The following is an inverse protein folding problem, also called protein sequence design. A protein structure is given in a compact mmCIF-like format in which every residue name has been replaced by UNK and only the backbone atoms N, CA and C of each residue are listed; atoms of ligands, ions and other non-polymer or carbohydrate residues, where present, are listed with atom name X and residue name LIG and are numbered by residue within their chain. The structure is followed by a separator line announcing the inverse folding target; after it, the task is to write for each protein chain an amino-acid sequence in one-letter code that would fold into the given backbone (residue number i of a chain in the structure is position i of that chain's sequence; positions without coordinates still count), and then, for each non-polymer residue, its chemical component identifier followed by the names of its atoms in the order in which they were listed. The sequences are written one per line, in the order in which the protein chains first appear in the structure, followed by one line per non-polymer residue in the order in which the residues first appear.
data_IF_361003796441
#
_entry.id   IF_361003796441
#
_cell.length_a   1.000
_cell.length_b   1.000
_cell.length_c   1.000
_cell.angle_alpha   90.00
_cell.angle_beta   90.00
_cell.angle_gamma   90.00
#
_symmetry.space_group_name_H-M   'P 1'
#
loop_
_entity.id
_entity.type
_entity.pdbx_description
1 polymer ?
#
# COMPACT_ATOMS: atom_id res chain seq x y z
N UNK A 1 3.27 -7.83 51.08
CA UNK A 1 1.91 -7.11 51.16
C UNK A 1 0.98 -7.03 52.38
N UNK A 2 1.48 -5.42 52.92
CA UNK A 2 0.66 -5.12 53.66
C UNK A 2 -0.13 -3.64 53.45
N UNK A 3 -1.13 -3.12 52.96
CA UNK A 3 -1.84 -2.64 52.52
C UNK A 3 -1.16 -1.05 53.62
N UNK A 4 -0.47 -0.20 53.12
CA UNK A 4 -1.03 1.56 53.86
C UNK A 4 -1.30 1.98 53.23
N UNK A 5 -2.56 2.10 54.05
CA UNK A 5 -3.74 3.20 53.32
C UNK A 5 -3.33 4.67 53.61
N UNK A 6 -2.91 5.49 52.56
CA UNK A 6 -2.55 6.82 52.61
C UNK A 6 -3.87 7.77 52.12
N UNK A 7 -4.57 8.10 53.23
CA UNK A 7 -5.62 8.73 52.98
C UNK A 7 -5.47 9.83 53.01
N UNK A 8 -5.48 11.32 52.44
CA UNK A 8 -5.30 12.46 51.93
C UNK A 8 -6.39 13.48 52.55
N UNK A 9 -5.67 14.33 53.80
CA UNK A 9 -6.99 15.52 53.93
C UNK A 9 -5.97 16.90 54.14
N UNK A 10 -7.07 18.17 53.39
CA UNK A 10 -6.50 19.08 53.13
C UNK A 10 -5.86 20.02 54.48
N UNK A 11 -5.99 19.04 55.76
CA UNK A 11 -5.51 19.98 57.12
C UNK A 11 -4.58 18.99 57.35
N UNK A 12 -2.83 19.64 57.20
CA UNK A 12 -1.76 19.11 57.54
C UNK A 12 -1.70 18.84 59.26
N UNK A 13 -2.52 17.59 59.46
CA UNK A 13 -2.80 16.73 60.41
C UNK A 13 -2.51 15.37 60.16
N UNK A 14 -1.24 14.46 60.62
CA UNK A 14 -0.27 13.60 59.50
C UNK A 14 -1.78 12.52 60.09
N UNK A 15 -2.15 11.82 59.71
CA UNK A 15 -3.38 10.32 59.92
C UNK A 15 -2.83 9.77 61.33
N UNK A 16 -3.75 9.98 62.32
CA UNK A 16 -3.22 9.19 63.22
C UNK A 16 -3.70 7.89 63.25
N UNK A 17 -2.70 6.84 64.02
CA UNK A 17 -2.48 5.65 63.79
C UNK A 17 -3.45 5.63 65.53
N UNK A 18 -4.06 4.59 65.56
CA UNK A 18 -5.44 4.82 66.78
C UNK A 18 -4.27 4.30 67.81
N UNK A 19 -3.98 5.57 69.44
CA UNK A 19 -3.45 5.29 70.36
C UNK A 19 -3.93 3.72 70.84
N UNK A 20 -3.07 3.34 71.84
CA UNK A 20 -3.53 1.96 72.56
C UNK A 20 -3.72 2.37 73.96
N UNK A 21 -4.51 1.55 74.58
CA UNK A 21 -4.56 2.51 75.98
C UNK A 21 -3.26 2.18 76.74
N UNK A 22 -2.16 1.83 75.98
CA UNK A 22 -0.77 1.88 76.92
C UNK A 22 -0.38 2.87 76.55
N UNK A 23 -0.63 3.58 75.34
CA UNK A 23 -0.16 4.76 75.20
C UNK A 23 -0.42 5.78 75.55
N UNK A 24 -1.98 5.91 75.37
CA UNK A 24 -2.78 7.17 76.45
C UNK A 24 -2.01 7.33 78.00
N UNK A 25 -1.81 5.71 78.56
CA UNK A 25 -0.90 5.95 79.66
C UNK A 25 0.42 6.43 80.29
N UNK A 26 0.94 5.57 79.09
CA UNK A 26 2.50 6.75 78.97
C UNK A 26 2.53 8.26 78.64
N UNK A 27 1.24 9.22 78.59
CA UNK A 27 1.57 10.42 78.42
C UNK A 27 1.79 10.92 79.40
N UNK A 28 2.64 12.19 79.96
CA UNK A 28 2.45 12.72 80.96
C UNK A 28 1.02 13.23 81.59
N UNK A 29 1.05 13.48 82.68
CA UNK A 29 -0.11 13.71 83.20
C UNK A 29 -1.01 14.64 82.67
N UNK A 30 -0.48 15.50 82.70
CA UNK A 30 -0.99 17.00 81.69
C UNK A 30 -2.08 16.79 80.73
N UNK A 31 -0.76 15.82 79.27
CA UNK A 31 -1.89 15.22 78.19
C UNK A 31 -2.63 14.28 78.45
N UNK A 32 -2.34 13.09 79.69
CA UNK A 32 -3.45 11.98 79.88
C UNK A 32 -5.00 12.47 79.33
N UNK A 33 -5.03 14.07 79.95
CA UNK A 33 -6.60 14.91 80.25
C UNK A 33 -7.53 15.08 78.53
N UNK A 34 -6.50 14.59 77.40
CA UNK A 34 -6.68 14.83 75.98
C UNK A 34 -6.82 13.49 75.54
N UNK A 35 -7.05 12.24 76.24
CA UNK A 35 -7.20 10.95 75.33
C UNK A 35 -8.75 11.22 75.90
N UNK A 36 -9.57 10.54 74.43
CA UNK A 36 -11.13 10.65 74.81
C UNK A 36 -11.10 9.28 74.11
N UNK A 37 -12.17 8.35 74.42
CA UNK A 37 -12.30 7.18 73.81
C UNK A 37 -13.26 7.29 72.96
N UNK A 38 -13.15 6.54 71.66
CA UNK A 38 -14.29 6.73 70.97
C UNK A 38 -14.09 5.19 70.53
N UNK A 39 -15.26 4.84 71.25
CA UNK A 39 -15.86 3.10 70.95
C UNK A 39 -14.79 2.11 70.80
N UNK A 40 -14.20 2.30 69.57
CA UNK A 40 -13.06 1.07 68.79
C UNK A 40 -11.18 1.40 69.01
N UNK A 41 -11.04 2.94 69.68
CA UNK A 41 -10.22 3.49 69.74
C UNK A 41 -9.84 4.72 70.72
N UNK A 42 -8.63 5.20 71.25
CA UNK A 42 -8.41 6.29 71.59
C UNK A 42 -7.91 6.99 71.06
N UNK A 43 -8.21 8.28 70.94
CA UNK A 43 -7.98 9.64 70.37
C UNK A 43 -7.57 10.75 71.35
N UNK A 44 -6.78 11.53 70.82
CA UNK A 44 -6.46 13.09 71.33
C UNK A 44 -7.21 13.99 70.86
N UNK A 45 -8.54 14.60 71.64
CA UNK A 45 -9.35 15.52 71.57
C UNK A 45 -8.73 17.15 72.00
N UNK A 46 -8.38 17.74 71.57
CA UNK A 46 -8.21 19.12 71.89
C UNK A 46 -9.21 20.26 72.14
N UNK A 47 -9.83 19.91 72.14
CA UNK A 47 -11.55 20.59 72.24
C UNK A 47 -12.19 20.74 73.43
N UNK A 48 -12.01 19.93 73.84
CA UNK A 48 -12.72 19.80 75.23
C UNK A 48 -11.94 20.76 76.66
N UNK A 49 -12.26 21.26 76.93
CA UNK A 49 -12.08 22.56 78.32
C UNK A 49 -10.91 23.60 77.68
N UNK A 50 -10.61 24.92 77.75
CA UNK A 50 -10.40 26.20 77.56
C UNK A 50 -8.48 26.22 77.71
N UNK A 51 -8.14 25.16 77.31
CA UNK A 51 -6.77 25.33 77.18
C UNK A 51 -5.98 25.49 75.95
N UNK A 52 -5.12 26.06 76.44
CA UNK A 52 -3.84 26.78 75.55
C UNK A 52 -3.01 25.70 74.36
N UNK A 53 -3.70 25.55 73.12
CA UNK A 53 -3.23 24.70 71.97
C UNK A 53 -1.77 24.41 72.01
N UNK A 54 -1.03 25.28 71.77
CA UNK A 54 -0.28 26.14 71.42
C UNK A 54 0.90 25.03 72.77
N UNK A 55 0.57 24.99 73.55
CA UNK A 55 1.26 25.03 74.86
C UNK A 55 1.54 23.29 75.18
N UNK A 56 -0.09 22.79 74.69
CA UNK A 56 0.00 21.04 74.56
C UNK A 56 0.38 20.64 73.10
N UNK A 57 0.63 21.23 71.93
CA UNK A 57 0.97 20.66 71.14
C UNK A 57 2.62 20.64 70.94
N UNK A 58 3.41 21.87 71.82
CA UNK A 58 4.80 21.63 72.24
C UNK A 58 5.56 20.66 72.77
N UNK A 59 4.44 20.42 74.08
CA UNK A 59 4.70 18.87 74.59
C UNK A 59 4.50 17.83 74.28
N UNK A 60 3.44 17.79 72.92
CA UNK A 60 2.97 16.52 72.35
C UNK A 60 4.58 16.49 71.19
N UNK A 61 5.51 17.31 70.91
CA UNK A 61 6.14 17.32 69.95
C UNK A 61 7.43 16.84 70.41
N UNK A 62 7.82 17.17 71.89
CA UNK A 62 8.75 16.82 72.90
C UNK A 62 8.62 15.10 73.31
N UNK A 63 6.93 14.93 73.32
CA UNK A 63 6.55 13.52 73.80
C UNK A 63 7.44 12.47 72.45
N UNK A 64 6.69 12.56 71.37
CA UNK A 64 6.59 12.18 70.31
C UNK A 64 7.90 12.13 69.75
N UNK A 65 8.87 13.07 69.65
CA UNK A 65 10.53 13.29 69.35
C UNK A 65 11.11 12.29 69.99
N UNK A 66 11.10 11.33 70.78
CA UNK A 66 11.90 10.73 71.10
C UNK A 66 11.35 9.51 71.55
N UNK A 67 10.30 8.81 70.45
CA UNK A 67 9.82 7.87 70.16
C UNK A 67 9.43 7.85 68.83
N UNK A 68 9.72 8.68 67.92
CA UNK A 68 10.15 8.65 66.46
C UNK A 68 11.47 8.39 66.19
N UNK A 69 11.75 7.43 65.35
CA UNK A 69 13.30 7.02 65.23
C UNK A 69 13.24 8.10 64.04
N UNK A 70 14.32 9.04 64.39
CA UNK A 70 15.61 9.73 63.35
C UNK A 70 16.04 9.17 62.59
N UNK A 71 16.34 8.74 61.37
CA UNK A 71 17.11 7.67 60.55
C UNK A 71 18.56 8.63 60.71
N UNK A 72 19.01 8.23 61.80
CA UNK A 72 20.83 8.85 61.64
C UNK A 72 21.59 8.26 60.53
N UNK A 73 21.42 8.14 59.01
CA UNK A 73 21.56 8.11 58.13
C UNK A 73 23.62 8.02 58.24
N UNK A 74 24.04 6.83 58.30
CA UNK A 74 25.68 6.80 59.03
C UNK A 74 26.39 6.11 57.91
N UNK A 75 25.58 5.08 56.94
CA UNK A 75 26.29 4.99 55.78
C UNK A 75 26.42 5.99 54.60
N UNK A 76 27.58 6.30 53.69
CA UNK A 76 27.53 7.15 52.47
C UNK A 76 26.93 6.40 50.87
N UNK A 77 26.91 4.98 51.18
CA UNK A 77 26.33 3.92 50.58
C UNK A 77 24.54 3.67 50.70
N UNK A 78 24.19 4.09 51.85
CA UNK A 78 22.70 3.79 52.11
C UNK A 78 22.00 4.94 51.56
N UNK A 79 21.97 6.59 51.97
CA UNK A 79 22.35 7.47 51.58
C UNK A 79 22.02 7.21 50.10
N UNK A 80 23.07 7.67 48.85
CA UNK A 80 23.34 7.75 48.16
C UNK A 80 22.37 6.09 47.08
N UNK A 81 22.06 5.11 47.37
CA UNK A 81 20.94 4.03 47.19
C UNK A 81 19.65 4.24 47.78
N UNK A 82 19.42 5.28 48.69
CA UNK A 82 17.99 5.96 49.22
C UNK A 82 17.34 6.98 47.98
N UNK A 83 18.76 7.85 48.14
CA UNK A 83 18.43 9.02 47.11
C UNK A 83 18.21 8.42 45.36
N UNK A 84 18.69 7.19 45.01
CA UNK A 84 18.80 6.59 43.41
C UNK A 84 17.71 5.96 43.70
N UNK A 85 16.94 5.51 44.75
CA UNK A 85 15.60 4.73 44.76
C UNK A 85 13.97 5.98 44.70
N UNK A 86 14.77 6.96 45.42
CA UNK A 86 13.55 7.94 45.38
C UNK A 86 13.66 8.65 44.05
N UNK A 87 14.51 9.45 43.18
CA UNK A 87 14.86 9.67 42.15
C UNK A 87 14.61 8.78 40.58
N UNK A 88 14.44 7.58 41.01
CA UNK A 88 14.07 6.30 39.66
C UNK A 88 12.65 6.31 40.30
N UNK A 89 11.75 6.46 41.84
CA UNK A 89 9.99 5.95 41.78
C UNK A 89 9.87 7.68 41.14
N UNK A 90 10.26 8.41 41.85
CA UNK A 90 9.53 9.70 40.85
C UNK A 90 10.01 10.02 39.14
N UNK A 91 10.82 9.00 38.70
CA UNK A 91 11.12 8.67 37.27
C UNK A 91 9.70 8.07 36.85
N UNK A 92 9.53 6.86 37.55
CA UNK A 92 9.18 6.08 36.89
C UNK A 92 7.35 6.41 37.40
N UNK A 93 7.26 7.66 38.43
CA UNK A 93 5.84 8.44 38.40
C UNK A 93 4.96 7.14 39.50
N UNK A 94 5.79 6.19 40.14
CA UNK A 94 4.97 5.40 41.10
C UNK A 94 4.82 6.27 42.62
N UNK A 95 5.76 7.00 42.87
CA UNK A 95 5.42 8.25 43.78
C UNK A 95 5.21 7.46 45.36
N UNK A 96 5.59 6.58 45.66
CA UNK A 96 5.78 6.12 46.89
C UNK A 96 6.75 6.50 48.02
N UNK A 97 6.58 8.23 47.94
CA UNK A 97 7.86 8.94 49.06
C UNK A 97 7.13 9.67 49.90
N UNK A 98 7.68 9.53 51.28
CA UNK A 98 7.12 10.50 52.21
C UNK A 98 6.63 11.79 51.78
N UNK A 99 5.60 12.50 52.30
CA UNK A 99 4.88 13.85 51.84
C UNK A 99 6.09 14.82 52.60
N UNK A 100 6.68 16.05 51.43
CA UNK A 100 7.88 16.99 51.97
C UNK A 100 6.62 17.97 52.92
N UNK A 101 7.76 18.10 53.92
CA UNK A 101 7.19 19.27 55.17
C UNK A 101 7.90 20.63 54.94
N UNK A 102 8.50 20.91 54.07
CA UNK A 102 9.01 22.20 54.07
C UNK A 102 8.60 22.80 52.78
N UNK A 103 8.49 24.02 52.42
CA UNK A 103 8.01 25.11 50.87
C UNK A 103 9.30 24.40 50.25
N UNK A 104 10.61 24.67 50.19
CA UNK A 104 11.13 24.37 49.43
C UNK A 104 11.44 22.59 48.52
N UNK A 105 11.09 22.05 49.91
CA UNK A 105 11.27 20.41 49.60
C UNK A 105 9.80 20.32 48.98
N UNK A 106 8.40 21.08 48.89
CA UNK A 106 7.25 21.35 47.97
C UNK A 106 8.02 21.55 46.55
N UNK A 107 8.33 22.73 46.37
CA UNK A 107 8.98 23.32 45.48
C UNK A 107 9.55 21.79 44.39
N UNK A 108 10.55 21.56 45.00
CA UNK A 108 11.90 20.89 44.39
C UNK A 108 10.82 19.01 44.00
N UNK A 109 10.20 19.05 44.98
CA UNK A 109 9.50 17.52 44.47
C UNK A 109 8.35 17.78 43.24
N UNK A 110 8.11 18.89 43.37
CA UNK A 110 6.93 19.27 42.34
C UNK A 110 8.02 19.69 40.84
N UNK A 111 9.13 19.89 40.98
CA UNK A 111 9.70 20.39 39.82
C UNK A 111 10.55 18.98 39.59
N UNK A 112 10.94 18.22 40.34
CA UNK A 112 11.38 16.86 39.63
C UNK A 112 10.85 16.02 39.39
N UNK A 113 9.08 15.82 39.82
CA UNK A 113 7.86 15.06 39.17
C UNK A 113 7.77 15.98 37.65
N UNK A 114 7.88 17.15 37.56
CA UNK A 114 7.70 17.56 36.15
C UNK A 114 8.66 17.02 35.02
N UNK A 115 9.90 17.18 35.73
CA UNK A 115 10.69 16.47 34.77
C UNK A 115 11.06 14.83 34.60
N UNK A 116 10.49 14.47 36.17
CA UNK A 116 10.70 12.72 35.59
C UNK A 116 9.28 12.38 34.80
N UNK A 117 7.85 13.34 34.57
CA UNK A 117 6.99 12.97 33.51
C UNK A 117 7.44 13.36 32.01
N UNK A 118 8.43 14.38 32.10
CA UNK A 118 8.91 14.35 30.51
C UNK A 118 9.87 13.46 30.43
N UNK A 119 10.65 12.87 30.86
CA UNK A 119 11.92 11.69 30.75
C UNK A 119 10.98 10.29 30.57
N UNK A 120 9.98 10.39 30.99
CA UNK A 120 9.16 9.10 31.01
C UNK A 120 8.50 9.14 29.75
N UNK A 121 7.55 10.39 29.73
CA UNK A 121 7.10 10.47 28.37
C UNK A 121 7.48 9.95 26.91
N UNK A 122 8.96 10.83 27.17
CA UNK A 122 9.81 10.93 25.94
C UNK A 122 10.02 8.87 25.71
N UNK A 123 10.97 8.28 26.75
CA UNK A 123 11.22 6.72 26.95
C UNK A 123 9.87 6.17 26.38
N UNK A 124 8.55 6.52 26.68
CA UNK A 124 7.71 5.72 26.53
C UNK A 124 7.65 5.81 24.49
N UNK A 125 7.32 6.79 23.81
CA UNK A 125 7.64 7.41 22.68
C UNK A 125 8.56 7.10 22.14
N UNK A 126 9.66 6.64 22.25
CA UNK A 126 11.23 6.05 21.85
C UNK A 126 10.76 4.93 21.95
N UNK A 127 10.34 4.22 22.49
CA UNK A 127 10.07 2.37 22.54
C UNK A 127 8.81 2.58 22.02
N UNK A 128 7.94 3.02 21.61
CA UNK A 128 6.71 3.24 20.97
C UNK A 128 6.77 2.96 19.26
N UNK A 129 7.66 4.20 19.44
CA UNK A 129 8.75 4.29 17.93
C UNK A 129 9.27 3.34 17.44
N UNK A 130 10.24 2.41 17.95
CA UNK A 130 11.17 1.62 17.97
C UNK A 130 9.85 0.49 17.32
N UNK A 131 9.24 -0.20 18.75
CA UNK A 131 7.79 -1.19 18.16
C UNK A 131 7.54 -0.86 16.81
N UNK A 132 6.98 0.15 16.29
CA UNK A 132 6.40 0.52 15.09
C UNK A 132 7.17 0.61 14.12
N UNK A 133 8.14 0.78 14.26
CA UNK A 133 9.49 0.60 12.98
C UNK A 133 9.51 -0.67 12.76
N UNK A 134 9.85 -1.41 13.73
CA UNK A 134 10.13 -3.08 13.83
C UNK A 134 9.31 -3.65 13.08
N UNK A 135 7.88 -3.31 13.33
CA UNK A 135 6.99 -4.29 12.71
C UNK A 135 6.27 -3.12 11.29
N UNK A 136 6.61 -2.47 10.80
CA UNK A 136 6.25 -1.73 9.70
C UNK A 136 6.31 -2.47 8.42
N UNK A 137 6.98 -3.22 7.95
CA UNK A 137 7.09 -4.47 6.67
C UNK A 137 5.95 -5.13 7.03
N UNK A 138 5.78 -5.59 8.00
CA UNK A 138 4.55 -6.59 8.42
C UNK A 138 3.58 -5.80 8.55
N UNK A 139 2.77 -4.71 9.39
CA UNK A 139 1.73 -3.84 9.43
C UNK A 139 1.56 -3.11 7.99
N UNK A 140 2.29 -3.02 6.81
CA UNK A 140 2.24 -2.67 5.11
C UNK A 140 1.42 -3.98 4.56
N UNK A 141 2.13 -5.16 4.92
CA UNK A 141 1.91 -6.61 4.14
C UNK A 141 0.46 -6.72 4.94
N UNK A 142 0.10 -6.77 6.32
CA UNK A 142 -1.01 -7.50 7.13
C UNK A 142 -2.34 -6.40 6.11
N UNK A 143 -1.89 -5.10 6.04
CA UNK A 143 -2.86 -4.00 5.60
C UNK A 143 -3.27 -4.34 3.98
N UNK A 144 -2.12 -4.60 3.10
CA UNK A 144 -2.98 -5.36 2.19
C UNK A 144 -3.25 -6.72 1.85
N UNK A 145 -3.30 -7.59 2.99
CA UNK A 145 -3.75 -8.57 3.16
C UNK A 145 -5.80 -8.82 3.48
N UNK A 146 -5.70 -7.81 4.66
CA UNK A 146 -6.74 -7.07 4.96
C UNK A 146 -7.30 -6.52 4.15
N UNK A 147 -7.14 -5.54 2.71
CA UNK A 147 -7.92 -5.20 1.61
C UNK A 147 -8.41 -6.30 0.65
N UNK A 148 -7.58 -7.35 0.30
CA UNK A 148 -8.00 -8.29 -0.62
C UNK A 148 -8.68 -9.21 0.82
N UNK A 149 -8.93 -9.21 1.63
CA UNK A 149 -9.60 -9.90 2.58
C UNK A 149 -10.78 -9.42 2.75
N UNK A 150 -11.00 -8.01 2.62
CA UNK A 150 -12.85 -7.01 2.57
C UNK A 150 -12.91 -7.48 1.24
N UNK A 151 -11.89 -7.41 0.07
CA UNK A 151 -12.86 -7.51 -1.16
C UNK A 151 -13.51 -9.01 -1.88
N UNK A 152 -12.36 -10.13 -1.20
CA UNK A 152 -13.20 -11.12 -0.89
C UNK A 152 -14.53 -11.79 -0.23
N UNK A 153 -14.52 -10.73 0.64
CA UNK A 153 -16.01 -10.89 1.49
C UNK A 153 -17.36 -9.95 0.73
N UNK A 154 -16.56 -9.01 0.57
CA UNK A 154 -17.58 -7.78 -0.56
C UNK A 154 -17.85 -8.82 -1.91
N UNK A 155 -17.21 -9.60 -2.11
CA UNK A 155 -17.51 -10.42 -4.05
C UNK A 155 -18.64 -11.49 -3.52
N UNK A 156 -18.51 -12.26 -1.90
CA UNK A 156 -19.19 -13.44 -1.59
C UNK A 156 -18.45 -14.19 -2.47
N UNK A 157 -16.74 -14.33 -2.20
CA UNK A 157 -16.44 -15.53 -2.79
C UNK A 157 -16.24 -16.67 -2.05
N UNK A 158 -16.44 -17.68 -3.17
CA UNK A 158 -16.61 -19.14 -2.33
C UNK A 158 -15.03 -19.50 -1.56
N UNK A 159 -15.33 -19.96 -0.09
CA UNK A 159 -14.37 -19.94 1.73
C UNK A 159 -13.02 -20.73 1.04
N UNK A 160 -13.67 -21.95 -0.08
CA UNK A 160 -12.27 -22.69 -0.67
C UNK A 160 -11.58 -21.88 -1.52
N UNK A 161 -11.72 -20.84 -1.85
CA UNK A 161 -11.17 -19.94 -2.54
C UNK A 161 -10.16 -18.88 -1.69
N UNK A 162 -10.88 -18.60 -0.74
CA UNK A 162 -10.57 -17.46 0.27
C UNK A 162 -9.37 -17.88 0.86
N UNK A 163 -9.56 -19.28 1.39
CA UNK A 163 -8.33 -20.27 2.31
C UNK A 163 -7.10 -20.32 0.75
N UNK A 164 -7.41 -20.62 -0.18
CA UNK A 164 -6.30 -20.85 -1.02
C UNK A 164 -5.73 -19.58 -1.58
N UNK A 165 -5.65 -18.66 -1.30
CA UNK A 165 -5.48 -17.02 -1.49
C UNK A 165 -5.01 -17.03 -0.34
N UNK A 166 -5.69 -16.62 0.62
CA UNK A 166 -4.55 -16.62 2.14
C UNK A 166 -3.58 -17.53 2.31
N UNK A 167 -3.49 -18.82 1.76
CA UNK A 167 -2.33 -19.39 2.10
C UNK A 167 -1.44 -19.02 0.79
N UNK A 168 -1.56 -18.99 -0.23
CA UNK A 168 -0.91 -18.42 -1.12
C UNK A 168 0.29 -17.05 -0.85
N UNK A 169 -1.00 -16.07 -0.05
CA UNK A 169 0.14 -15.04 0.27
C UNK A 169 0.83 -15.44 1.59
N UNK A 170 0.47 -16.28 2.67
CA UNK A 170 1.27 -16.70 3.80
C UNK A 170 2.49 -17.41 3.24
N UNK A 171 2.19 -18.22 2.41
CA UNK A 171 3.68 -19.00 1.63
C UNK A 171 4.60 -17.51 1.14
N UNK A 172 4.27 -16.51 0.34
CA UNK A 172 4.77 -15.30 -0.17
C UNK A 172 5.65 -14.63 0.70
N UNK A 173 4.78 -14.29 2.02
CA UNK A 173 5.36 -13.63 3.21
C UNK A 173 6.64 -14.71 3.68
N UNK A 174 6.27 -16.39 3.86
CA UNK A 174 7.36 -16.92 4.19
C UNK A 174 8.49 -16.42 3.77
N UNK A 175 8.66 -16.78 2.37
CA UNK A 175 9.79 -16.66 1.50
C UNK A 175 10.42 -15.20 1.43
N UNK A 176 10.24 -14.75 2.03
CA UNK A 176 10.55 -13.37 1.97
C UNK A 176 10.20 -12.28 0.18
N UNK A 177 9.71 -13.10 -0.32
CA UNK A 177 9.09 -12.27 -2.04
C UNK A 177 8.19 -11.54 -1.44
N UNK A 178 7.66 -11.08 -0.55
CA UNK A 178 6.80 -9.97 -0.16
C UNK A 178 7.57 -8.57 -0.76
N UNK A 179 8.69 -9.02 -0.84
CA UNK A 179 9.44 -7.87 -1.00
C UNK A 179 9.00 -7.77 -2.98
N UNK A 180 8.49 -6.48 -3.24
CA UNK A 180 8.15 -5.86 -4.38
C UNK A 180 10.01 -5.76 -5.14
N UNK A 181 10.27 -7.31 -5.60
CA UNK A 181 11.78 -6.96 -6.00
C UNK A 181 11.79 -5.96 -7.33
N UNK A 182 10.29 -5.83 -8.44
CA UNK A 182 10.56 -4.79 -8.90
C UNK A 182 10.69 -3.20 -8.30
N UNK A 183 10.12 -2.69 -7.44
CA UNK A 183 10.15 -1.76 -6.70
C UNK A 183 11.78 -1.56 -5.84
N UNK A 184 12.16 -2.30 -5.13
CA UNK A 184 13.12 -2.18 -4.99
C UNK A 184 14.45 -2.39 -6.32
N UNK A 185 14.50 -2.92 -7.45
CA UNK A 185 14.78 -3.19 -8.80
C UNK A 185 14.83 -1.25 -9.17
N UNK A 186 13.86 -0.63 -8.85
CA UNK A 186 13.29 0.47 -9.74
C UNK A 186 14.21 1.66 -8.88
N UNK A 187 15.08 1.37 -7.95
CA UNK A 187 15.54 2.33 -6.76
C UNK A 187 17.41 2.24 -7.32
N UNK A 188 17.36 1.02 -7.64
CA UNK A 188 18.78 0.55 -8.19
C UNK A 188 19.43 1.46 -9.43
N UNK A 189 20.66 2.00 -9.64
CA UNK A 189 21.04 2.19 -11.08
C UNK A 189 21.12 1.17 -12.02
N UNK A 190 21.25 1.02 -13.07
CA UNK A 190 20.89 -0.22 -14.06
C UNK A 190 22.35 -1.02 -13.97
N UNK A 191 23.33 -0.70 -13.45
CA UNK A 191 24.61 -1.00 -13.87
C UNK A 191 24.46 -2.54 -12.58
N UNK A 192 24.16 -1.92 -11.04
CA UNK A 192 24.23 -2.36 -10.09
C UNK A 192 23.12 -3.73 -10.31
N UNK A 193 21.68 -3.37 -10.89
CA UNK A 193 20.99 -3.96 -11.35
C UNK A 193 21.13 -5.07 -11.67
N UNK A 194 22.07 -5.06 -12.96
CA UNK A 194 22.31 -5.55 -13.57
C UNK A 194 23.49 -6.94 -12.69
N UNK A 195 24.39 -6.55 -12.18
CA UNK A 195 25.53 -7.70 -11.49
C UNK A 195 24.76 -8.10 -10.53
N UNK A 196 23.43 -7.32 -9.96
CA UNK A 196 22.45 -8.36 -8.43
C UNK A 196 21.47 -9.50 -9.60
N UNK A 197 21.19 -9.13 -10.47
CA UNK A 197 20.25 -10.29 -11.07
C UNK A 197 20.90 -11.10 -11.68
N UNK A 198 22.44 -11.11 -12.17
CA UNK A 198 23.42 -12.11 -12.45
C UNK A 198 23.18 -13.17 -11.55
N UNK A 199 23.65 -12.65 -10.22
CA UNK A 199 24.55 -13.33 -9.08
C UNK A 199 23.46 -14.00 -8.46
N UNK A 200 22.09 -13.48 -8.59
CA UNK A 200 20.82 -14.12 -8.02
C UNK A 200 20.42 -15.37 -8.96
N UNK A 201 20.33 -15.31 -10.27
CA UNK A 201 19.61 -16.02 -11.17
C UNK A 201 20.58 -17.00 -12.27
N UNK A 202 22.02 -16.26 -12.00
CA UNK A 202 22.63 -16.78 -13.11
C UNK A 202 22.72 -18.48 -13.07
N UNK A 203 23.02 -18.78 -11.66
CA UNK A 203 23.04 -20.14 -11.40
C UNK A 203 22.16 -21.27 -11.50
N UNK A 204 21.03 -20.72 -11.15
CA UNK A 204 19.75 -21.32 -11.66
C UNK A 204 19.89 -21.75 -13.69
N UNK A 205 19.84 -20.51 -14.19
CA UNK A 205 20.10 -20.88 -15.46
C UNK A 205 21.02 -21.43 -16.26
N UNK A 206 22.31 -21.63 -15.34
CA UNK A 206 23.54 -22.63 -15.84
C UNK A 206 22.72 -23.82 -15.69
N UNK A 207 22.20 -24.56 -14.81
CA UNK A 207 21.74 -25.72 -14.20
C UNK A 207 20.79 -26.52 -15.43
N UNK A 208 20.32 -25.04 -16.15
CA UNK A 208 19.14 -25.87 -17.33
C UNK A 208 20.09 -26.11 -18.29
N UNK A 209 19.77 -27.91 -18.90
CA UNK A 209 20.01 -28.09 -20.03
C UNK A 209 20.17 -27.48 -21.69
N UNK A 210 19.10 -26.90 -21.84
CA UNK A 210 18.85 -26.24 -22.82
C UNK A 210 20.28 -24.79 -22.87
N UNK A 211 20.44 -24.37 -21.83
CA UNK A 211 21.36 -23.17 -21.74
C UNK A 211 22.35 -23.36 -21.48
N UNK A 212 23.10 -24.54 -21.06
CA UNK A 212 24.13 -25.27 -20.72
C UNK A 212 25.45 -24.55 -21.99
N UNK A 213 24.96 -24.81 -23.02
CA UNK A 213 25.94 -24.91 -24.22
C UNK A 213 26.10 -23.35 -24.80
N UNK A 214 25.24 -22.40 -24.00
CA UNK A 214 24.90 -21.03 -24.72
C UNK A 214 26.06 -20.06 -24.51
N UNK A 215 26.36 -19.00 -25.33
CA UNK A 215 27.46 -18.17 -24.24
C UNK A 215 26.93 -17.47 -23.26
N UNK A 216 27.93 -17.22 -22.28
CA UNK A 216 27.29 -16.69 -21.00
C UNK A 216 26.95 -14.62 -21.69
N UNK A 217 27.19 -14.39 -22.88
CA UNK A 217 26.74 -12.85 -22.75
C UNK A 217 25.16 -13.06 -23.24
N UNK A 218 24.48 -14.11 -23.14
CA UNK A 218 23.17 -14.35 -23.61
C UNK A 218 22.25 -14.64 -22.17
N UNK A 219 23.24 -15.77 -21.32
CA UNK A 219 22.97 -15.66 -20.48
C UNK A 219 22.35 -14.81 -19.65
N UNK A 220 23.42 -13.57 -19.30
CA UNK A 220 23.08 -12.38 -18.89
C UNK A 220 22.37 -11.67 -19.40
N UNK A 221 21.97 -11.78 -20.55
CA UNK A 221 20.79 -11.08 -20.81
C UNK A 221 19.20 -11.76 -20.54
N UNK A 222 19.18 -13.00 -20.97
CA UNK A 222 17.94 -13.37 -20.14
C UNK A 222 17.84 -13.61 -19.22
N UNK A 223 18.60 -13.38 -17.90
CA UNK A 223 18.60 -13.53 -16.29
C UNK A 223 17.90 -12.02 -16.29
N UNK A 224 18.09 -10.79 -17.29
CA UNK A 224 17.19 -9.54 -16.62
C UNK A 224 15.91 -9.34 -17.58
N UNK A 225 15.46 -10.25 -18.17
CA UNK A 225 14.27 -10.40 -18.62
C UNK A 225 13.28 -11.52 -18.22
N UNK A 226 14.30 -12.27 -17.22
CA UNK A 226 13.28 -13.23 -16.19
C UNK A 226 12.45 -12.63 -15.52
N UNK A 227 11.57 -12.89 -15.03
CA UNK A 227 10.33 -12.83 -14.19
C UNK A 227 9.89 -13.80 -13.39
N UNK A 228 10.12 -13.93 -11.48
CA UNK A 228 9.60 -15.14 -11.46
C UNK A 228 7.93 -14.89 -10.48
N UNK A 229 7.51 -15.99 -10.85
CA UNK A 229 5.90 -16.10 -10.31
C UNK A 229 6.06 -17.56 -9.83
N UNK A 230 4.84 -17.23 -8.53
CA UNK A 230 4.61 -18.43 -7.66
C UNK A 230 2.91 -18.69 -7.97
N UNK A 231 3.56 -20.27 -7.71
CA UNK A 231 2.30 -21.44 -8.25
C UNK A 231 1.58 -21.93 -6.91
N UNK A 232 0.59 -22.24 -6.59
CA UNK A 232 -0.11 -22.82 -5.43
C UNK A 232 -0.10 -24.32 -5.94
N UNK A 233 -0.22 -25.13 -4.89
CA UNK A 233 -0.36 -26.94 -5.28
C UNK A 233 -1.23 -27.10 -5.60
N UNK A 234 -1.58 -27.80 -7.31
CA UNK A 234 -3.00 -28.00 -7.66
C UNK A 234 -3.07 -27.04 -8.87
N UNK A 235 -2.52 -26.06 -8.98
CA UNK A 235 -3.02 -24.94 -9.82
C UNK A 235 -1.83 -25.28 -11.19
N UNK A 236 -2.97 -25.26 -12.16
CA UNK A 236 -2.38 -25.84 -13.50
C UNK A 236 -1.78 -24.22 -13.92
N UNK A 237 -0.66 -24.03 -14.40
CA UNK A 237 0.21 -23.35 -15.37
C UNK A 237 -0.39 -23.19 -16.44
N UNK A 238 -0.02 -23.85 -17.65
CA UNK A 238 -0.75 -24.34 -18.83
C UNK A 238 -1.71 -25.48 -18.95
N UNK A 239 -2.68 -25.19 -19.80
CA UNK A 239 -3.70 -26.53 -20.39
C UNK A 239 -3.23 -26.62 -21.45
N UNK A 240 -3.50 -28.27 -21.89
CA UNK A 240 -2.77 -28.60 -23.53
C UNK A 240 -3.77 -27.88 -24.51
N UNK A 241 -3.56 -27.26 -25.42
CA UNK A 241 -4.17 -26.08 -26.47
C UNK A 241 -4.27 -24.95 -26.22
N UNK A 242 -3.54 -24.34 -24.93
CA UNK A 242 -3.37 -23.21 -24.72
C UNK A 242 -2.66 -22.34 -25.46
N UNK A 243 -2.64 -20.86 -25.97
CA UNK A 243 -1.88 -20.32 -26.40
C UNK A 243 -0.79 -20.17 -25.55
N UNK A 244 0.34 -20.78 -26.29
CA UNK A 244 2.09 -20.19 -25.25
C UNK A 244 2.48 -19.07 -26.15
N UNK A 245 2.51 -18.03 -25.21
CA UNK A 245 3.42 -16.97 -25.00
C UNK A 245 4.88 -16.54 -23.95
N UNK A 246 4.53 -17.92 -23.68
CA UNK A 246 5.64 -17.67 -22.34
C UNK A 246 6.42 -18.99 -22.29
N UNK A 247 7.88 -19.02 -21.98
CA UNK A 247 8.41 -20.35 -21.23
C UNK A 247 8.52 -20.35 -19.76
N UNK A 248 8.87 -21.53 -19.10
CA UNK A 248 9.09 -21.29 -18.17
C UNK A 248 10.30 -22.75 -17.42
N UNK A 249 11.03 -21.76 -16.68
CA UNK A 249 12.24 -22.56 -15.90
C UNK A 249 11.89 -23.05 -14.10
N UNK A 250 12.14 -24.22 -14.21
CA UNK A 250 11.55 -25.03 -12.57
C UNK A 250 12.67 -23.75 -11.56
N UNK A 251 12.74 -23.11 -10.55
CA UNK A 251 13.55 -22.64 -10.00
C UNK A 251 13.25 -23.53 -8.76
N UNK A 252 11.90 -23.78 -8.07
CA UNK A 252 12.03 -24.48 -7.14
C UNK A 252 10.72 -25.20 -6.68
N UNK A 253 10.22 -26.26 -6.26
CA UNK A 253 9.49 -27.37 -6.37
C UNK A 253 9.19 -28.31 -7.72
N UNK A 254 8.16 -28.62 -7.55
CA UNK A 254 7.80 -29.81 -8.56
C UNK A 254 6.52 -29.83 -9.46
N UNK A 255 6.62 -30.20 -10.77
CA UNK A 255 5.44 -29.80 -11.63
C UNK A 255 4.71 -31.07 -12.22
N UNK A 256 4.17 -31.36 -12.51
CA UNK A 256 3.74 -32.85 -13.28
C UNK A 256 2.48 -32.29 -14.66
N UNK A 257 3.28 -32.92 -15.42
CA UNK A 257 2.61 -32.99 -16.64
C UNK A 257 1.51 -34.29 -16.71
N UNK A 258 0.20 -33.54 -17.15
CA UNK A 258 -0.60 -34.26 -16.97
C UNK A 258 -1.77 -34.35 -17.99
N UNK A 259 -2.37 -35.69 -18.21
CA UNK A 259 -3.48 -35.71 -19.48
C UNK A 259 -4.60 -34.39 -19.32
N UNK A 260 -5.49 -34.30 -20.05
CA UNK A 260 -6.38 -33.48 -20.51
C UNK A 260 -7.57 -33.26 -19.33
N UNK A 261 -7.60 -35.20 -19.20
CA UNK A 261 -8.25 -35.09 -17.54
C UNK A 261 -7.66 -35.13 -16.60
N UNK A 262 -6.72 -34.45 -16.13
CA UNK A 262 -5.64 -35.00 -14.38
C UNK A 262 -5.09 -35.80 -14.33
N UNK A 263 -6.11 -37.22 -14.92
CA UNK A 263 -6.15 -38.31 -14.23
C UNK A 263 -4.14 -39.10 -14.30
N UNK A 264 -3.79 -39.07 -15.40
CA UNK A 264 -2.45 -39.33 -15.83
C UNK A 264 -1.78 -38.66 -15.72
N UNK A 265 -0.47 -38.89 -14.88
CA UNK A 265 1.01 -38.31 -14.78
C UNK A 265 1.83 -38.82 -16.02
N UNK A 266 2.76 -37.85 -16.72
CA UNK A 266 3.22 -38.59 -17.75
C UNK A 266 4.71 -38.37 -17.17
N UNK A 267 5.12 -37.17 -16.54
CA UNK A 267 6.27 -36.78 -16.31
C UNK A 267 5.92 -35.98 -15.38
N UNK A 268 7.29 -35.86 -13.98
CA UNK A 268 7.21 -35.15 -12.87
C UNK A 268 8.61 -33.78 -13.54
N UNK A 269 8.55 -32.81 -13.70
CA UNK A 269 9.77 -31.95 -13.66
C UNK A 269 10.01 -31.65 -11.95
N UNK A 270 11.22 -31.74 -11.91
CA UNK A 270 11.95 -31.26 -11.14
C UNK A 270 12.65 -29.46 -10.93
N UNK A 271 13.41 -29.54 -10.39
CA UNK A 271 14.03 -28.01 -10.61
C UNK A 271 15.17 -28.36 -11.17
N UNK A 272 15.25 -26.70 -11.95
CA UNK A 272 16.61 -26.93 -13.54
C UNK A 272 15.28 -27.38 -14.53
N UNK A 273 14.42 -28.13 -14.60
CA UNK A 273 13.45 -28.40 -16.24
C UNK A 273 12.76 -27.23 -16.22
N UNK A 274 13.09 -27.26 -17.44
CA UNK A 274 12.46 -26.23 -18.46
C UNK A 274 11.43 -27.20 -19.23
N UNK A 275 9.89 -25.76 -19.41
CA UNK A 275 8.77 -26.25 -20.13
C UNK A 275 8.55 -25.43 -21.21
N UNK A 276 7.67 -25.32 -22.02
CA UNK A 276 6.90 -24.60 -22.51
C UNK A 276 7.57 -23.92 -23.69
N UNK A 277 8.95 -24.61 -24.40
CA UNK A 277 9.67 -24.04 -24.79
C UNK A 277 9.19 -24.15 -26.25
N UNK A 278 8.64 -25.36 -26.76
CA UNK A 278 8.40 -25.43 -27.99
C UNK A 278 6.97 -24.62 -28.72
N UNK A 279 6.14 -24.21 -27.98
CA UNK A 279 5.01 -22.90 -28.51
C UNK A 279 5.98 -21.64 -28.22
N UNK A 280 6.91 -21.37 -28.00
CA UNK A 280 7.71 -20.52 -28.24
C UNK A 280 8.58 -19.64 -29.55
N UNK A 281 8.97 -21.11 -29.86
CA UNK A 281 9.77 -20.88 -30.81
C UNK A 281 9.85 -20.84 -32.58
N UNK A 282 8.28 -20.75 -32.61
CA UNK A 282 7.69 -20.31 -33.98
C UNK A 282 8.61 -21.87 -35.25
N UNK A 283 8.64 -22.89 -34.59
CA UNK A 283 9.02 -23.83 -35.66
C UNK A 283 8.03 -24.02 -36.65
N UNK A 284 8.56 -23.84 -37.69
CA UNK A 284 8.02 -24.20 -39.09
C UNK A 284 7.52 -25.74 -39.26
N UNK A 285 6.18 -26.26 -39.61
CA UNK A 285 5.60 -27.29 -39.81
C UNK A 285 5.14 -27.77 -38.79
N UNK A 286 5.28 -27.35 -37.71
CA UNK A 286 4.78 -27.69 -36.29
C UNK A 286 2.91 -27.90 -35.86
N UNK A 287 2.81 -29.34 -35.85
CA UNK A 287 1.18 -29.36 -36.10
C UNK A 287 0.60 -28.85 -35.20
N UNK A 288 0.96 -28.60 -34.10
CA UNK A 288 0.17 -27.62 -33.03
C UNK A 288 0.16 -26.04 -33.27
N UNK A 289 1.36 -25.28 -33.79
CA UNK A 289 1.58 -23.95 -33.55
C UNK A 289 2.09 -23.28 -32.92
N UNK A 290 1.75 -22.46 -32.07
CA UNK A 290 2.10 -22.18 -31.38
C UNK A 290 1.44 -22.32 -29.40
N UNK A 291 0.52 -23.32 -29.88
CA UNK A 291 -0.31 -23.77 -28.51
C UNK A 291 0.50 -24.89 -27.91
N UNK A 292 0.36 -25.07 -26.54
CA UNK A 292 0.61 -26.13 -25.64
C UNK A 292 0.49 -27.26 -26.05
N UNK A 293 1.40 -28.12 -25.99
CA UNK A 293 0.98 -29.94 -26.40
C UNK A 293 0.45 -30.49 -25.20
N UNK A 294 0.63 -30.19 -23.71
CA UNK A 294 0.16 -30.88 -22.69
C UNK A 294 -0.16 -30.11 -21.53
N UNK A 295 -0.77 -30.13 -20.40
CA UNK A 295 -1.53 -30.06 -19.32
C UNK A 295 -0.29 -29.78 -18.24
N UNK A 296 0.29 -28.68 -17.62
CA UNK A 296 1.55 -29.11 -16.53
C UNK A 296 0.26 -28.52 -15.13
N UNK A 297 0.60 -29.28 -14.39
CA UNK A 297 -0.22 -28.61 -12.84
C UNK A 297 1.03 -28.57 -11.87
N UNK A 298 0.90 -27.71 -11.09
CA UNK A 298 1.90 -27.63 -9.77
C UNK A 298 1.23 -28.63 -8.92
N UNK A 299 2.42 -29.62 -8.38
CA UNK A 299 2.33 -30.33 -6.78
C UNK A 299 2.27 -29.45 -5.72
N UNK A 300 2.77 -28.58 -4.93
CA UNK A 300 3.30 -27.81 -4.57
C UNK A 300 3.16 -26.75 -4.50
N UNK A 301 3.74 -25.53 -3.53
CA UNK A 301 4.21 -24.31 -3.85
C UNK A 301 5.32 -24.61 -4.95
N UNK A 302 5.22 -23.91 -5.98
CA UNK A 302 6.63 -24.09 -7.01
C UNK A 302 6.80 -22.67 -7.13
N UNK A 303 8.36 -22.01 -7.49
CA UNK A 303 8.84 -20.72 -7.94
C UNK A 303 8.95 -21.20 -9.47
N UNK A 304 8.68 -20.37 -10.24
CA UNK A 304 9.26 -20.66 -11.79
C UNK A 304 9.47 -19.33 -12.17
N UNK A 305 10.51 -19.10 -13.17
CA UNK A 305 11.31 -18.39 -13.97
C UNK A 305 10.17 -18.46 -14.91
N UNK A 306 9.62 -16.89 -16.06
CA UNK A 306 9.16 -16.57 -16.93
C UNK A 306 9.82 -15.69 -17.45
N UNK A 307 9.44 -16.26 -19.09
CA UNK A 307 10.37 -15.81 -19.75
C UNK A 307 9.94 -15.57 -21.30
N UNK A 308 9.09 -14.65 -21.60
CA UNK A 308 8.21 -14.28 -22.42
C UNK A 308 8.97 -14.43 -23.96
N UNK A 309 8.09 -14.62 -25.48
CA UNK A 309 8.21 -14.93 -25.90
C UNK A 309 9.20 -13.74 -26.80
N UNK A 310 8.66 -12.58 -26.63
CA UNK A 310 9.43 -11.45 -27.65
C UNK A 310 10.55 -11.32 -26.83
N UNK A 311 10.89 -11.37 -25.25
CA UNK A 311 11.88 -10.96 -24.86
C UNK A 311 13.27 -12.14 -24.88
N UNK A 312 12.86 -13.23 -25.40
CA UNK A 312 13.70 -14.40 -25.39
C UNK A 312 14.11 -14.13 -27.28
N UNK A 313 13.13 -13.67 -28.21
CA UNK A 313 13.59 -13.66 -29.65
C UNK A 313 13.82 -12.37 -29.84
N UNK A 314 14.42 -11.16 -28.73
CA UNK A 314 15.06 -10.55 -28.87
C UNK A 314 16.61 -10.38 -28.49
N UNK A 315 16.61 -11.21 -27.57
CA UNK A 315 17.85 -11.45 -27.38
C UNK A 315 18.45 -12.73 -28.44
N UNK A 316 17.53 -13.34 -29.12
CA UNK A 316 18.01 -14.29 -29.82
C UNK A 316 18.40 -13.60 -31.24
N UNK A 317 18.22 -12.15 -31.18
CA UNK A 317 18.21 -11.57 -32.82
C UNK A 317 20.18 -11.04 -32.51
N UNK A 318 20.78 -10.89 -31.08
CA UNK A 318 21.84 -10.89 -31.07
C UNK A 318 22.85 -11.96 -31.08
N UNK A 319 22.29 -13.18 -30.71
CA UNK A 319 22.72 -14.57 -30.46
C UNK A 319 22.14 -15.64 -31.70
N UNK A 320 23.22 -15.58 -32.90
CA UNK A 320 22.23 -16.20 -34.35
C UNK A 320 22.72 -17.78 -33.73
N UNK A 321 24.05 -18.33 -32.99
CA UNK A 321 24.52 -19.64 -33.09
C UNK A 321 23.58 -20.26 -32.21
N UNK A 322 23.20 -19.60 -31.09
CA UNK A 322 22.59 -19.64 -29.85
C UNK A 322 21.08 -19.97 -30.05
N UNK A 323 20.04 -19.24 -31.29
CA UNK A 323 19.54 -18.96 -32.25
C UNK A 323 19.21 -20.61 -32.60
N UNK A 324 20.30 -20.99 -33.48
CA UNK A 324 20.01 -22.16 -33.93
C UNK A 324 20.57 -23.86 -33.20
N UNK A 325 20.91 -23.71 -32.13
CA UNK A 325 20.75 -24.51 -31.12
C UNK A 325 19.86 -24.83 -30.69
N UNK A 326 19.19 -23.71 -30.16
CA UNK A 326 17.74 -23.85 -29.46
C UNK A 326 16.58 -24.69 -30.44
N UNK A 327 16.77 -24.01 -31.44
CA UNK A 327 15.40 -24.32 -32.76
C UNK A 327 16.06 -25.89 -33.46
N UNK A 328 17.16 -26.48 -33.27
CA UNK A 328 17.82 -27.44 -33.32
C UNK A 328 17.14 -28.69 -32.49
N UNK A 329 17.43 -27.91 -31.00
CA UNK A 329 16.78 -28.58 -29.92
C UNK A 329 15.05 -28.84 -29.97
N UNK A 330 14.60 -27.76 -30.63
CA UNK A 330 13.15 -27.65 -30.50
C UNK A 330 12.35 -28.71 -31.32
N UNK A 331 13.44 -28.54 -32.57
CA UNK A 331 12.97 -29.91 -33.80
C UNK A 331 12.93 -30.99 -33.20
N UNK A 332 14.06 -31.77 -32.47
CA UNK A 332 14.59 -32.78 -31.97
C UNK A 332 13.27 -33.28 -31.18
N UNK A 333 12.92 -32.63 -30.32
CA UNK A 333 11.63 -32.74 -29.49
C UNK A 333 10.50 -32.54 -29.77
N UNK A 334 10.06 -31.85 -30.71
CA UNK A 334 9.23 -32.34 -31.76
C UNK A 334 9.31 -33.50 -32.32
N UNK A 335 10.17 -33.58 -33.35
CA UNK A 335 10.09 -35.14 -33.55
C UNK A 335 9.92 -36.60 -32.90
N UNK A 336 10.47 -36.12 -31.69
CA UNK A 336 10.19 -37.04 -30.64
C UNK A 336 8.72 -37.49 -30.52
N UNK A 337 8.19 -36.12 -30.14
CA UNK A 337 6.78 -36.33 -29.66
C UNK A 337 5.57 -36.43 -31.47
N UNK A 338 6.46 -36.50 -32.35
CA UNK A 338 5.47 -37.11 -33.53
C UNK A 338 5.09 -35.85 -33.82
N UNK A 339 5.12 -34.48 -33.52
CA UNK A 339 4.07 -33.37 -34.12
C UNK A 339 4.81 -32.53 -34.77
N UNK A 340 5.88 -33.02 -35.63
CA UNK A 340 6.26 -32.55 -36.89
C UNK A 340 5.95 -33.02 -38.02
N UNK A 341 5.54 -32.04 -38.82
CA UNK A 341 5.17 -32.64 -40.24
C UNK A 341 6.35 -32.60 -40.96
N UNK A 342 6.77 -33.61 -41.69
CA UNK A 342 7.79 -34.39 -42.39
C UNK A 342 9.16 -33.05 -42.48
N UNK A 343 10.36 -33.73 -42.13
CA UNK A 343 11.68 -33.07 -42.85
C UNK A 343 11.37 -32.80 -44.34
N UNK A 344 11.03 -31.85 -44.90
CA UNK A 344 11.81 -31.70 -46.29
C UNK A 344 13.36 -30.45 -46.01
N UNK A 345 14.38 -31.39 -47.00
CA UNK A 345 15.56 -31.48 -46.33
C UNK A 345 15.92 -29.46 -47.26
N UNK A 346 14.92 -29.47 -47.71
CA UNK A 346 15.34 -28.40 -48.83
C UNK A 346 14.73 -27.27 -48.48
N UNK A 347 14.00 -26.71 -47.53
CA UNK A 347 12.60 -25.72 -47.29
C UNK A 347 13.89 -24.19 -46.64
N UNK A 348 14.80 -24.36 -46.10
CA UNK A 348 15.39 -23.24 -44.99
C UNK A 348 16.11 -22.02 -46.06
N UNK A 349 16.42 -22.35 -47.51
CA UNK A 349 16.51 -21.04 -48.36
C UNK A 349 15.64 -20.95 -49.22
N UNK A 350 14.56 -21.77 -49.78
CA UNK A 350 13.66 -21.91 -50.87
C UNK A 350 12.11 -21.41 -50.32
N UNK A 351 11.74 -21.35 -49.15
CA UNK A 351 11.03 -21.26 -48.55
C UNK A 351 10.51 -19.68 -47.97
N UNK A 352 12.24 -19.25 -47.56
CA UNK A 352 11.97 -17.33 -47.06
C UNK A 352 11.81 -16.82 -48.21
N UNK A 353 12.24 -17.46 -49.16
CA UNK A 353 12.41 -16.65 -50.40
C UNK A 353 11.17 -16.80 -51.03
N UNK A 354 10.33 -17.63 -51.57
CA UNK A 354 8.60 -18.08 -51.77
C UNK A 354 8.13 -17.64 -50.98
N UNK A 355 8.16 -17.54 -49.74
CA UNK A 355 7.40 -16.74 -48.93
C UNK A 355 7.61 -14.99 -48.76
N UNK A 356 8.67 -14.42 -48.77
CA UNK A 356 9.01 -13.22 -48.62
C UNK A 356 8.31 -13.11 -49.97
N UNK A 357 8.49 -13.40 -51.54
CA UNK A 357 7.77 -13.25 -52.24
C UNK A 357 6.23 -12.78 -52.90
N UNK A 358 6.02 -13.75 -51.93
CA UNK A 358 4.49 -14.06 -51.85
C UNK A 358 3.65 -13.63 -50.85
N UNK A 359 4.30 -12.79 -49.53
CA UNK A 359 4.53 -11.62 -48.78
C UNK A 359 4.07 -10.41 -49.32
N UNK A 360 5.42 -10.48 -50.66
CA UNK A 360 5.16 -9.30 -51.40
C UNK A 360 4.43 -8.67 -52.37
N UNK A 361 3.99 -9.82 -52.79
CA UNK A 361 2.72 -9.85 -53.84
C UNK A 361 1.25 -9.77 -53.33
N UNK A 362 1.45 -10.02 -51.66
CA UNK A 362 0.15 -9.45 -51.46
C UNK A 362 0.08 -8.47 -51.12
N UNK A 363 1.52 -7.68 -50.24
CA UNK A 363 1.33 -6.79 -49.81
C UNK A 363 1.50 -5.25 -51.21
N UNK A 364 1.65 -6.24 -52.23
CA UNK A 364 1.51 -5.01 -53.00
C UNK A 364 0.10 -5.03 -53.89
N UNK A 365 -0.95 -6.19 -53.48
CA UNK A 365 -2.28 -6.26 -53.59
C UNK A 365 -2.53 -5.36 -52.97
N UNK A 366 -2.33 -5.47 -51.19
CA UNK A 366 -3.13 -4.65 -50.46
C UNK A 366 -3.16 -3.07 -50.49
N UNK A 367 -1.26 -2.89 -50.99
CA UNK A 367 -1.23 -1.38 -51.25
C UNK A 367 -2.37 -0.65 -52.85
N UNK A 368 -2.40 -1.45 -53.83
CA UNK A 368 -3.33 -1.42 -55.07
C UNK A 368 -4.35 -1.26 -54.36
N UNK A 369 -5.09 -1.84 -53.22
CA UNK A 369 -6.63 -1.97 -52.39
C UNK A 369 -6.52 -0.59 -52.05
N UNK A 370 -5.77 -0.57 -51.23
CA UNK A 370 -5.35 0.90 -50.29
C UNK A 370 -5.47 2.23 -51.02
N UNK A 371 -4.58 2.19 -52.56
CA UNK A 371 -4.65 3.26 -53.10
C UNK A 371 -5.59 3.25 -54.26
N UNK A 372 -6.71 2.92 -54.70
CA UNK A 372 -8.09 2.54 -55.25
C UNK A 372 -8.91 3.40 -53.80
N UNK A 373 -8.47 2.77 -52.90
CA UNK A 373 -9.79 3.55 -51.86
C UNK A 373 -9.22 4.86 -51.23
N UNK A 374 -7.79 5.20 -51.03
CA UNK A 374 -7.56 6.49 -50.89
C UNK A 374 -8.05 7.28 -52.22
N UNK A 375 -8.10 7.11 -53.66
CA UNK A 375 -8.49 7.93 -54.94
C UNK A 375 -10.05 7.94 -54.68
N UNK A 376 -10.90 7.12 -54.28
CA UNK A 376 -12.38 7.25 -53.80
C UNK A 376 -12.67 8.21 -52.99
N UNK A 377 -11.94 7.68 -51.74
CA UNK A 377 -12.12 8.97 -50.48
C UNK A 377 -11.81 10.50 -50.92
N UNK A 378 -10.58 10.37 -51.85
CA UNK A 378 -10.87 12.01 -52.28
C UNK A 378 -11.54 12.63 -53.21
N UNK A 379 -12.44 11.52 -54.04
CA UNK A 379 -13.47 11.90 -54.76
C UNK A 379 -14.32 12.15 -54.20
N UNK A 380 -14.84 11.19 -53.36
CA UNK A 380 -16.06 11.80 -52.11
C UNK A 380 -16.05 12.79 -51.24
N UNK A 381 -14.82 13.06 -50.59
CA UNK A 381 -14.17 14.39 -50.09
C UNK A 381 -14.70 15.85 -51.17
N UNK A 382 -13.75 15.86 -51.77
CA UNK A 382 -14.29 16.76 -52.92
C UNK A 382 -15.94 17.04 -53.31
N UNK A 383 -16.22 15.59 -54.15
CA UNK A 383 -18.42 15.77 -54.01
C UNK A 383 -18.52 16.58 -52.65
N UNK A 384 -18.70 16.06 -51.58
CA UNK A 384 -18.95 16.27 -50.23
C UNK A 384 -18.62 18.22 -49.96
N UNK A 385 -17.07 18.44 -50.02
CA UNK A 385 -16.80 19.58 -50.29
C UNK A 385 -17.29 20.52 -50.89
N UNK A 386 -17.94 20.26 -51.99
CA UNK A 386 -18.59 21.39 -53.22
C UNK A 386 -19.89 21.27 -52.22
N UNK A 387 -20.98 20.24 -52.52
CA UNK A 387 -21.95 20.51 -51.52
C UNK A 387 -22.13 21.13 -50.32
N UNK A 388 -21.21 20.96 -49.29
CA UNK A 388 -20.71 21.74 -48.34
C UNK A 388 -21.01 23.27 -48.85
N UNK A 389 -19.86 23.95 -50.24
CA UNK A 389 -19.93 25.13 -50.28
C UNK A 389 -21.04 25.78 -50.62
N UNK A 390 -21.48 24.60 -51.37
CA UNK A 390 -22.81 25.48 -52.35
C UNK A 390 -24.03 25.46 -51.11
N UNK A 391 -23.90 24.64 -49.95
CA UNK A 391 -24.77 24.80 -48.45
C UNK A 391 -24.65 26.12 -48.07
N UNK A 392 -23.36 26.68 -47.77
CA UNK A 392 -22.95 27.84 -46.62
C UNK A 392 -23.37 29.07 -47.92
N UNK A 393 -22.90 28.90 -49.06
CA UNK A 393 -23.39 29.72 -50.05
C UNK A 393 -24.49 30.36 -50.07
N UNK A 394 -25.51 29.04 -50.03
CA UNK A 394 -27.23 29.55 -50.10
C UNK A 394 -27.53 30.03 -48.72
N UNK A 395 -26.85 29.69 -47.42
CA UNK A 395 -27.48 29.84 -46.40
C UNK A 395 -26.82 31.09 -46.53
N UNK A 396 -25.26 31.98 -46.73
CA UNK A 396 -25.07 33.35 -46.38
C UNK A 396 -25.79 34.11 -47.20
N UNK A 397 -26.76 33.44 -48.82
CA UNK A 397 -27.50 34.31 -49.69
C UNK A 397 -29.04 34.69 -48.54
N UNK A 398 -29.17 33.80 -48.07
CA UNK A 398 -30.65 33.44 -46.99
C UNK A 398 -30.05 34.82 -45.80
N UNK A 399 -29.27 34.55 -44.84
CA UNK A 399 -28.65 35.77 -44.13
C UNK A 399 -29.00 36.87 -44.88
N UNK A 400 -28.26 36.97 -46.15
CA UNK A 400 -28.18 38.60 -46.28
C UNK A 400 -29.33 39.33 -46.48
N UNK A 401 -30.70 38.12 -47.09
CA UNK A 401 -31.80 38.78 -47.46
C UNK A 401 -32.28 38.72 -46.12
N UNK A 402 -32.49 38.05 -45.36
CA UNK A 402 -33.03 38.37 -44.17
C UNK A 402 -32.44 39.58 -43.16
N UNK A 403 -30.89 40.13 -43.30
CA UNK A 403 -30.28 40.99 -42.76
C UNK A 403 -30.98 42.63 -43.70
N UNK A 404 -31.20 42.45 -44.80
CA UNK A 404 -31.76 43.66 -45.38
C UNK A 404 -33.40 43.56 -45.06
N UNK A 405 -34.15 42.26 -44.52
CA UNK A 405 -35.30 42.66 -44.53
C UNK A 405 -35.29 42.41 -42.95
N UNK A 406 -35.08 42.34 -41.93
CA UNK A 406 -35.11 43.63 -40.76
C UNK A 406 -34.78 44.77 -40.59
N UNK A 407 -33.31 44.88 -41.44
CA UNK A 407 -33.31 46.40 -41.71
C UNK A 407 -34.21 47.35 -42.61
N UNK A 408 -35.23 46.81 -43.39
CA UNK A 408 -36.30 47.62 -43.58
C UNK A 408 -37.31 47.23 -42.64
N UNK A 409 -37.60 45.88 -42.16
CA UNK A 409 -38.51 46.73 -40.96
C UNK A 409 -38.24 46.94 -39.99
N UNK A 410 -37.07 46.91 -39.07
CA UNK A 410 -36.64 48.54 -38.38
C UNK A 410 -37.34 49.91 -38.69
N UNK A 411 -36.90 49.77 -40.07
CA UNK A 411 -36.92 51.08 -40.72
C UNK A 411 -38.58 51.49 -40.68
N UNK A 412 -38.84 50.36 -40.88
CA UNK A 412 -40.70 50.55 -40.89
C UNK A 412 -41.11 51.35 -39.44
N UNK A 413 -40.48 50.19 -38.56
CA UNK A 413 -40.91 50.10 -37.36
C UNK A 413 -40.95 51.44 -36.08
N UNK A 414 -39.30 52.44 -36.65
CA UNK A 414 -39.33 53.44 -36.55
C UNK A 414 -39.74 54.83 -36.84
N UNK A 415 -40.60 54.52 -38.42
CA UNK A 415 -41.84 55.14 -39.07
C UNK A 415 -42.85 55.32 -38.02
N UNK A 416 -43.51 54.33 -37.85
CA UNK A 416 -44.51 54.23 -37.32
C UNK A 416 -44.84 54.52 -36.35
N UNK A 417 -43.60 54.70 -35.40
CA UNK A 417 -43.41 55.06 -33.82
C UNK A 417 -43.43 56.89 -34.00
N UNK A 418 -42.72 57.20 -34.81
CA UNK A 418 -42.65 59.06 -34.93
C UNK A 418 -43.74 59.23 -35.99
N UNK A 419 -44.71 58.60 -36.25
CA UNK A 419 -46.21 58.92 -37.16
C UNK A 419 -46.74 58.56 -35.69
N UNK A 420 -46.91 57.68 -34.42
CA UNK A 420 -47.26 57.54 -33.44
C UNK A 420 -47.23 58.72 -32.48
N UNK A 421 -46.21 58.91 -32.09
CA UNK A 421 -45.28 60.20 -31.34
C UNK A 421 -46.09 61.75 -32.07
N UNK A 422 -46.21 61.98 -32.94
CA UNK A 422 -46.79 63.05 -33.80
C UNK A 422 -48.33 63.22 -33.71
N UNK A 423 -49.06 61.60 -33.82
CA UNK A 423 -50.20 61.32 -33.75
C UNK A 423 -50.67 61.90 -32.14
N UNK A 424 -50.17 61.66 -31.14
CA UNK A 424 -50.11 61.95 -29.82
C UNK A 424 -49.51 63.05 -29.41
N UNK A 425 -48.50 63.93 -29.68
CA UNK A 425 -48.72 65.36 -29.52
C UNK A 425 -49.75 65.99 -30.31
N UNK A 426 -50.28 65.83 -31.37
CA UNK A 426 -51.45 66.31 -31.89
C UNK A 426 -52.50 66.43 -30.78
N UNK A 427 -52.83 65.51 -30.43
CA UNK A 427 -53.78 64.94 -29.33
C UNK A 427 -53.77 65.81 -28.01
N UNK A 428 -52.43 65.89 -27.66
CA UNK A 428 -52.17 66.78 -26.49
C UNK A 428 -52.82 67.91 -26.64
N UNK A 429 -51.95 68.53 -27.77
CA UNK A 429 -52.30 70.08 -28.42
C UNK A 429 -53.85 70.36 -28.24
N UNK A 430 -54.49 69.37 -28.83
CA UNK A 430 -55.74 69.73 -28.72
C UNK A 430 -56.89 69.70 -27.55
N UNK A 431 -55.99 68.85 -26.38
CA UNK A 431 -56.49 68.57 -25.39
C UNK A 431 -56.08 69.98 -24.56
N UNK A 432 -54.82 70.26 -24.42
CA UNK A 432 -54.83 71.80 -23.83
C UNK A 432 -55.30 72.70 -24.81
N UNK A 433 -55.52 72.89 -25.71
CA UNK A 433 -56.35 73.61 -26.45
C UNK A 433 -58.08 74.12 -25.99
N UNK A 434 -58.26 72.27 -25.59
CA UNK A 434 -59.90 72.22 -24.70
C UNK A 434 -59.71 72.95 -23.55
N UNK A 435 -58.92 72.69 -23.08
CA UNK A 435 -58.47 73.01 -21.75
C UNK A 435 -58.43 74.24 -21.28
N UNK A 436 -57.46 75.08 -22.04
CA UNK A 436 -57.27 76.65 -22.18
C UNK A 436 -58.87 77.49 -22.57
N UNK A 437 -59.45 76.64 -23.76
CA UNK A 437 -60.56 77.42 -23.95
C UNK A 437 -61.68 77.43 -23.00
N UNK A 438 -61.71 76.96 -22.52
CA UNK A 438 -62.67 76.34 -20.98
C UNK A 438 -62.08 76.89 -19.13
N UNK A 439 -60.80 77.80 -19.36
CA UNK A 439 -60.43 78.32 -18.57
C UNK A 439 -60.45 79.79 -18.63
N UNK A 440 -61.39 80.38 -20.11
CA UNK A 440 -61.43 81.77 -20.67
C UNK A 440 -62.77 81.95 -20.25
#
# INVERSE_FOLDING_TARGET
MCPMDWTSSPAGLISRSPMSRRDCRSLPWKLRKLCVYDETNYTLNPSSTELNREIYSKDLDIFWKNRTETWVYANLTRQYTLSFYWSFMTLTTLGEQPSPITVFQFLYETMDILIGLLVFATIIGNVGSIVSNLNAQKADFDQMLDGVKQYMTYRQVNPEIQSRVISWFGYVWSQGNAVDDDAVISQLPTRIHGELAVHVHLDTLKRVKIFQDCEPGLLYELVLKLKLQVFSPSDYICRKGDIGKEMYIVKRGSLNVVSEDGSIVFVTLAEGAVFGELSILDIPGNKNGNKRTAAVRSVGYSDLFVLSKDDLWDALREYPEARKMLLAKGKELLKKDGLLLYDHPEDDQIGLTKTLDQKCDHLGAQLGKLDKDIAMLEKQFQTSSADNKQRITRLERIFSDNKKQIKRDCLLGVQVVLSAEESIIQRVRETQRFYGEFLQ
#
